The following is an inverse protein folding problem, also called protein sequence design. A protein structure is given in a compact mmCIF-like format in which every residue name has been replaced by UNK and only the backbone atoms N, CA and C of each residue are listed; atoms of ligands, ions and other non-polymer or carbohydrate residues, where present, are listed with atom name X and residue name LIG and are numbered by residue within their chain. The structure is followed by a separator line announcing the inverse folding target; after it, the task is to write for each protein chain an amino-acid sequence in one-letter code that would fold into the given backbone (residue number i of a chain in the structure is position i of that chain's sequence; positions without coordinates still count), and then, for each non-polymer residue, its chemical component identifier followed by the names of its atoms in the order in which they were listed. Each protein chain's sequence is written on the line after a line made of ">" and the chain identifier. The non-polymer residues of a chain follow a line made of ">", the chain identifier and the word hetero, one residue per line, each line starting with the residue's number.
data_IF_370940697130
#
_entry.id   IF_370940697130
#
_cell.length_a   1.000
_cell.length_b   1.000
_cell.length_c   1.000
_cell.angle_alpha   90.00
_cell.angle_beta   90.00
_cell.angle_gamma   90.00
#
_symmetry.space_group_name_H-M   'P 1'
#
loop_
_entity.id
_entity.type
_entity.pdbx_description
1 polymer ?
#
# COMPACT_ATOMS: atom_id res chain seq x y z
N UNK A 1 17.39 0.32 15.37
CA UNK A 1 16.60 -0.33 15.32
C UNK A 1 15.36 -0.31 14.36
N UNK A 2 15.25 1.22 13.89
CA UNK A 2 14.11 1.39 13.34
C UNK A 2 14.58 1.14 11.59
N UNK A 3 16.04 1.41 11.16
CA UNK A 3 16.17 0.58 9.53
C UNK A 3 16.53 -0.80 9.13
N UNK A 4 16.51 -1.42 10.27
CA UNK A 4 16.02 -3.05 10.15
C UNK A 4 14.78 -3.21 10.50
N UNK A 5 13.57 -3.26 11.07
CA UNK A 5 12.14 -3.21 10.80
C UNK A 5 11.75 -2.64 9.70
N UNK A 6 12.47 -1.81 8.83
CA UNK A 6 11.92 -0.91 7.70
C UNK A 6 12.34 -1.84 6.71
N UNK A 7 13.38 -2.04 6.53
CA UNK A 7 14.03 -3.01 5.47
C UNK A 7 13.37 -4.88 5.55
N UNK A 8 13.20 -4.90 6.98
CA UNK A 8 12.19 -6.59 7.24
C UNK A 8 10.57 -6.06 6.60
N UNK A 9 10.32 -5.52 6.65
CA UNK A 9 8.79 -4.43 6.21
C UNK A 9 8.79 -4.57 4.64
N UNK A 10 9.81 -4.11 4.01
CA UNK A 10 10.23 -4.30 2.37
C UNK A 10 10.49 -5.41 1.92
N UNK A 11 11.09 -6.05 2.38
CA UNK A 11 11.36 -7.30 2.57
C UNK A 11 10.15 -8.55 1.97
N UNK A 12 9.24 -8.26 3.72
CA UNK A 12 8.13 -8.93 3.47
C UNK A 12 6.93 -8.77 1.97
N UNK A 13 6.78 -7.66 1.93
CA UNK A 13 6.12 -6.52 1.14
C UNK A 13 6.64 -7.51 -0.40
N UNK A 14 7.75 -7.06 -0.89
CA UNK A 14 8.57 -7.69 -1.64
C UNK A 14 7.62 -8.85 -2.16
N UNK A 15 8.22 -9.99 -1.38
CA UNK A 15 8.11 -11.63 -1.21
C UNK A 15 6.43 -11.68 -1.51
N UNK A 16 5.39 -11.34 -0.79
CA UNK A 16 4.08 -10.94 -1.35
C UNK A 16 3.79 -10.24 -2.53
N UNK A 17 4.23 -9.68 -2.58
CA UNK A 17 4.12 -8.64 -3.97
C UNK A 17 4.73 -10.14 -5.20
N UNK A 18 5.77 -10.51 -4.90
CA UNK A 18 6.15 -12.06 -5.65
C UNK A 18 5.13 -12.64 -5.55
N UNK A 19 4.65 -13.34 -4.98
CA UNK A 19 4.15 -14.65 -4.74
C UNK A 19 2.44 -13.95 -5.42
N UNK A 20 1.87 -12.96 -4.77
CA UNK A 20 0.70 -12.42 -5.32
C UNK A 20 0.29 -12.32 -6.78
N UNK A 21 1.84 -12.52 -7.25
CA UNK A 21 1.61 -12.06 -8.76
C UNK A 21 1.74 -13.08 -9.90
N UNK A 22 2.09 -14.41 -9.19
CA UNK A 22 1.85 -15.85 -9.62
C UNK A 22 0.44 -16.58 -9.34
N UNK A 23 -0.17 -15.43 -9.27
CA UNK A 23 -1.74 -16.18 -8.74
C UNK A 23 -2.62 -16.71 -10.34
N UNK A 24 -2.76 -17.88 -10.19
CA UNK A 24 -3.54 -18.36 -11.28
C UNK A 24 -4.81 -17.50 -11.42
N UNK A 25 -5.33 -16.87 -12.84
CA UNK A 25 -6.33 -16.12 -13.39
C UNK A 25 -6.40 -14.64 -12.80
N UNK A 26 -5.30 -14.46 -12.12
CA UNK A 26 -4.83 -12.86 -12.02
C UNK A 26 -4.78 -12.28 -13.15
N UNK A 27 -5.86 -11.09 -13.32
CA UNK A 27 -5.77 -10.53 -14.75
C UNK A 27 -4.92 -9.39 -15.25
N UNK A 28 -5.67 -8.18 -15.24
CA UNK A 28 -4.19 -6.72 -15.03
C UNK A 28 -3.77 -6.94 -13.97
N UNK A 29 -2.66 -7.06 -13.96
CA UNK A 29 -1.53 -6.42 -13.06
C UNK A 29 -1.84 -5.30 -12.28
N UNK A 30 -1.64 -4.95 -10.98
CA UNK A 30 -1.99 -3.52 -10.86
C UNK A 30 -0.90 -2.87 -11.01
N UNK A 31 -0.94 -1.39 -11.12
CA UNK A 31 -0.01 -0.50 -11.26
C UNK A 31 0.62 -0.16 -10.00
N UNK A 32 -0.49 0.17 -8.81
CA UNK A 32 0.73 0.85 -7.54
C UNK A 32 0.71 -0.62 -6.69
N UNK A 33 2.17 -0.65 -5.94
CA UNK A 33 2.72 -1.45 -5.07
C UNK A 33 1.43 -1.21 -3.86
N UNK A 34 1.92 -2.53 -2.69
CA UNK A 34 1.10 -2.51 -1.50
C UNK A 34 1.61 -1.76 -1.36
N UNK A 35 2.88 -1.13 -0.90
CA UNK A 35 4.08 -0.65 -0.07
C UNK A 35 3.85 1.08 -0.66
N UNK A 36 3.13 0.85 -1.79
CA UNK A 36 2.52 2.66 -2.45
C UNK A 36 1.60 2.96 -1.72
N UNK A 37 0.61 1.96 -1.42
CA UNK A 37 -0.70 2.34 -0.96
C UNK A 37 -0.84 2.64 0.63
N UNK A 38 0.32 1.37 1.20
CA UNK A 38 0.80 1.74 2.60
C UNK A 38 1.10 3.05 2.79
N UNK A 39 2.64 3.35 2.27
CA UNK A 39 2.88 4.87 2.29
C UNK A 39 2.01 6.16 2.41
N UNK A 40 0.85 5.74 1.47
CA UNK A 40 -0.09 7.15 1.51
C UNK A 40 -0.72 6.76 2.42
N UNK A 41 -1.24 6.11 2.82
CA UNK A 41 -2.76 5.99 4.72
C UNK A 41 -1.34 6.54 5.57
N UNK A 42 -0.34 5.94 5.86
CA UNK A 42 0.57 6.30 7.06
C UNK A 42 0.63 8.08 6.40
N UNK A 43 1.03 8.24 5.77
CA UNK A 43 0.84 9.67 5.24
C UNK A 43 -0.04 10.32 5.49
N UNK A 44 -1.47 10.21 5.31
CA UNK A 44 -2.67 10.42 5.81
C UNK A 44 -2.38 10.86 7.24
N UNK A 45 -2.48 9.74 7.99
CA UNK A 45 -2.80 9.53 9.30
C UNK A 45 -1.48 10.09 10.14
N UNK A 46 -0.34 10.78 9.50
CA UNK A 46 0.46 11.60 10.03
C UNK A 46 0.03 13.09 10.08
N UNK A 47 -0.10 13.41 8.81
CA UNK A 47 -0.01 14.22 8.62
C UNK A 47 -1.68 15.30 8.82
N UNK A 48 -2.78 14.25 8.91
CA UNK A 48 -4.05 14.39 8.85
C UNK A 48 -5.13 15.02 7.71
N UNK A 49 -4.38 15.05 6.21
CA UNK A 49 -4.59 16.17 5.44
C UNK A 49 -5.47 15.01 4.46
N UNK A 50 -6.49 15.25 3.60
CA UNK A 50 -7.66 14.86 2.65
C UNK A 50 -6.59 13.91 1.97
N UNK A 51 -7.58 12.94 1.53
CA UNK A 51 -7.08 12.09 0.75
C UNK A 51 -6.28 12.33 -0.88
N UNK A 52 -7.07 13.30 -1.24
CA UNK A 52 -7.10 13.82 -2.46
C UNK A 52 -6.04 14.46 -2.56
N UNK A 53 -5.02 15.23 -1.85
CA UNK A 53 -4.41 16.41 -1.31
C UNK A 53 -2.83 15.56 -1.41
N UNK A 54 -2.25 14.20 -1.00
CA UNK A 54 -1.33 14.13 -0.84
C UNK A 54 0.10 14.36 -1.78
N UNK A 55 0.91 14.85 -1.18
CA UNK A 55 2.34 15.26 -2.05
C UNK A 55 2.81 14.11 -2.78
N UNK A 56 2.58 12.75 -2.54
CA UNK A 56 2.87 11.80 -3.01
C UNK A 56 2.91 11.20 -4.29
N UNK A 57 3.37 11.17 -5.04
CA UNK A 57 3.63 10.24 -6.44
C UNK A 57 2.92 9.02 -6.37
N UNK A 58 2.20 8.14 -6.47
CA UNK A 58 1.86 6.79 -6.52
C UNK A 58 0.10 6.69 -6.98
N UNK A 59 -0.18 5.61 -6.17
CA UNK A 59 -1.62 5.13 -6.21
C UNK A 59 -2.92 6.23 -6.47
N UNK A 60 -3.93 6.10 -6.95
CA UNK A 60 -4.99 7.79 -7.17
C UNK A 60 -5.56 7.19 -5.38
N UNK A 61 -6.07 8.46 -5.23
CA UNK A 61 -6.75 8.24 -3.90
C UNK A 61 -7.66 7.42 -3.56
N UNK A 62 -8.44 7.14 -4.59
CA UNK A 62 -10.05 6.22 -4.72
C UNK A 62 -9.25 4.85 -4.31
N UNK A 63 -7.72 4.43 -4.57
CA UNK A 63 -7.34 3.04 -4.78
C UNK A 63 -7.25 2.72 -3.58
N UNK A 64 -6.23 4.06 -3.05
CA UNK A 64 -5.59 3.81 -1.20
C UNK A 64 -6.90 3.74 -0.60
N UNK A 65 -7.83 4.94 -0.66
CA UNK A 65 -9.08 4.67 0.38
C UNK A 65 -9.90 3.59 -0.01
N UNK A 66 -10.26 2.65 -0.81
CA UNK A 66 -10.66 1.62 -1.14
C UNK A 66 -9.76 0.58 -0.67
N UNK A 67 -8.33 0.32 -0.23
CA UNK A 67 -7.78 -0.39 0.48
C UNK A 67 -8.33 -0.35 1.69
N UNK A 68 -7.83 0.99 2.10
CA UNK A 68 -8.03 1.27 3.82
C UNK A 68 -9.18 0.77 4.27
N UNK A 69 -10.43 1.03 3.35
CA UNK A 69 -11.56 0.68 3.87
C UNK A 69 -11.96 -0.85 3.68
N UNK A 70 -11.15 -1.44 2.94
CA UNK A 70 -11.14 -2.88 3.00
C UNK A 70 -10.48 -3.53 4.11
N UNK A 71 -8.99 -3.25 4.21
CA UNK A 71 -8.99 -3.52 5.37
C UNK A 71 -9.04 -3.23 6.72
N UNK A 72 -10.03 -2.17 7.15
CA UNK A 72 -10.56 -1.58 8.32
C UNK A 72 -11.82 -2.30 8.60
N UNK A 73 -12.54 -3.32 7.52
CA UNK A 73 -13.50 -4.39 7.45
C UNK A 73 -12.82 -5.35 7.71
N UNK A 74 -12.27 -6.14 7.53
CA UNK A 74 -11.54 -7.19 7.31
C UNK A 74 -10.95 -7.58 9.15
N UNK A 75 -11.35 -6.41 9.96
CA UNK A 75 -10.75 -6.49 11.29
C UNK A 75 -12.14 -7.25 12.26
#
# INVERSE_FOLDING_TARGET
>A
MQIQLKNELMHAICAFEAKRSNWPNLGRKRKPTTADILDRIVFVCRTGCQWSQPPVNGASYKTVYHYFAMWSKAK
#
